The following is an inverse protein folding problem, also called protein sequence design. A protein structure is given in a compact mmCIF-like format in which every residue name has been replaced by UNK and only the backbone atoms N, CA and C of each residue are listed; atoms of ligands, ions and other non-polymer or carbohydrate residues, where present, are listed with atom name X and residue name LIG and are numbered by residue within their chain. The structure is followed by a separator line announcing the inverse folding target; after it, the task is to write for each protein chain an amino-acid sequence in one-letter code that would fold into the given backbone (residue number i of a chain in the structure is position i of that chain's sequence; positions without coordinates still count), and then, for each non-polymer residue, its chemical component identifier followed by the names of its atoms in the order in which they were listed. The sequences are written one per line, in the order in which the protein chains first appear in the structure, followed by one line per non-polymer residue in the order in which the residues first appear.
data_IF_789521417932
#
_entry.id   IF_789521417932
#
_cell.length_a   1.000
_cell.length_b   1.000
_cell.length_c   1.000
_cell.angle_alpha   90.00
_cell.angle_beta   90.00
_cell.angle_gamma   90.00
#
_symmetry.space_group_name_H-M   'P 1'
#
loop_
_entity.id
_entity.type
_entity.pdbx_description
1 polymer ?
#
# COMPACT_ATOMS: atom_id res chain seq x y z
N UNK A 1 5.08 -15.83 -17.73
CA UNK A 1 4.86 -15.84 -15.82
C UNK A 1 5.41 -15.70 -15.45
N UNK A 2 5.37 -14.49 -14.20
CA UNK A 2 6.55 -14.26 -13.23
C UNK A 2 6.86 -15.26 -12.25
N UNK A 3 8.11 -15.24 -12.31
CA UNK A 3 8.84 -16.06 -11.53
C UNK A 3 8.54 -15.87 -9.86
N UNK A 4 8.32 -17.02 -9.02
CA UNK A 4 7.60 -17.34 -7.71
C UNK A 4 8.81 -17.62 -6.76
N UNK A 5 9.34 -16.84 -5.74
CA UNK A 5 10.56 -17.19 -4.54
C UNK A 5 9.37 -17.01 -3.17
N UNK A 6 10.46 -18.50 -2.56
CA UNK A 6 9.76 -18.95 -1.46
C UNK A 6 11.09 -18.54 -0.10
N UNK A 7 10.39 -18.18 0.76
CA UNK A 7 11.14 -17.70 2.22
C UNK A 7 11.94 -19.29 2.25
N UNK A 8 11.62 -20.51 2.16
CA UNK A 8 12.82 -21.35 2.28
C UNK A 8 14.21 -21.52 1.71
N UNK A 9 13.73 -21.00 0.43
CA UNK A 9 15.01 -20.91 -0.71
C UNK A 9 16.63 -19.71 -0.26
N UNK A 10 15.77 -19.06 0.55
CA UNK A 10 16.85 -18.29 1.54
C UNK A 10 17.22 -17.95 2.80
N UNK A 11 16.26 -18.64 3.64
CA UNK A 11 16.75 -18.68 4.82
C UNK A 11 16.42 -19.81 5.17
N UNK A 12 17.08 -20.77 5.72
CA UNK A 12 16.74 -22.29 6.23
C UNK A 12 16.57 -22.02 7.67
N UNK A 13 17.37 -21.21 8.22
CA UNK A 13 17.06 -21.35 10.09
C UNK A 13 15.81 -20.81 10.31
N UNK A 14 14.87 -21.64 10.92
CA UNK A 14 13.27 -21.18 11.65
C UNK A 14 13.44 -20.23 12.54
N UNK A 15 14.38 -19.54 13.07
CA UNK A 15 14.67 -18.75 13.99
C UNK A 15 15.12 -17.10 13.09
N UNK A 16 15.63 -17.20 12.05
CA UNK A 16 15.95 -16.47 11.35
C UNK A 16 14.16 -15.83 10.73
N UNK A 17 13.48 -14.37 11.06
CA UNK A 17 12.78 -14.07 10.31
C UNK A 17 12.73 -12.51 9.38
N UNK A 18 13.68 -12.20 9.28
CA UNK A 18 14.15 -11.25 8.47
C UNK A 18 15.19 -11.58 7.57
N UNK A 19 15.03 -11.37 6.42
CA UNK A 19 16.48 -11.91 5.71
C UNK A 19 16.71 -9.79 4.72
N UNK A 20 17.72 -9.94 4.42
CA UNK A 20 18.49 -8.39 4.14
C UNK A 20 19.25 -8.52 2.67
N UNK A 21 19.32 -7.77 1.83
CA UNK A 21 19.85 -7.57 1.12
C UNK A 21 20.45 -6.16 0.40
N UNK A 22 21.52 -5.67 0.30
CA UNK A 22 22.21 -4.67 -0.90
C UNK A 22 21.53 -5.13 -2.08
N UNK A 23 20.74 -4.09 -2.94
CA UNK A 23 20.71 -4.48 -4.46
C UNK A 23 21.35 -3.15 -4.95
N UNK A 24 22.34 -3.18 -6.38
CA UNK A 24 22.74 -2.34 -6.98
C UNK A 24 22.22 -3.12 -8.59
N UNK A 25 21.84 -1.75 -9.39
CA UNK A 25 21.73 -2.15 -10.61
C UNK A 25 22.57 -1.19 -11.46
N UNK A 26 23.14 -1.33 -12.44
CA UNK A 26 23.70 -0.18 -13.31
C UNK A 26 22.85 0.04 -14.29
N UNK A 27 23.33 1.03 -14.88
CA UNK A 27 22.75 1.28 -16.44
C UNK A 27 21.89 0.17 -16.97
N UNK A 28 20.99 0.20 -17.22
CA UNK A 28 20.29 -1.39 -18.39
C UNK A 28 20.01 -2.40 -17.33
N UNK A 29 20.55 -2.46 -16.26
CA UNK A 29 20.34 -4.16 -15.84
C UNK A 29 19.31 -3.63 -15.45
N UNK A 30 18.20 -4.98 -14.83
CA UNK A 30 16.59 -5.07 -14.34
C UNK A 30 16.43 -6.38 -13.55
N UNK A 31 15.55 -6.66 -13.06
CA UNK A 31 15.59 -7.75 -12.73
C UNK A 31 14.04 -8.16 -12.74
N UNK A 32 14.09 -9.65 -13.48
CA UNK A 32 12.98 -10.14 -13.96
C UNK A 32 11.53 -9.87 -13.17
N UNK A 33 10.61 -9.50 -13.59
CA UNK A 33 9.19 -9.89 -12.88
C UNK A 33 9.07 -11.27 -11.89
N UNK A 34 8.94 -10.76 -11.31
CA UNK A 34 8.41 -11.81 -9.78
C UNK A 34 7.61 -11.50 -9.21
N UNK A 35 7.26 -12.55 -7.80
CA UNK A 35 6.54 -12.76 -6.98
C UNK A 35 7.05 -13.13 -5.75
N UNK A 36 6.68 -13.35 -4.71
CA UNK A 36 7.27 -13.99 -3.51
C UNK A 36 6.19 -14.82 -2.57
N UNK A 37 6.38 -15.59 -1.34
CA UNK A 37 5.50 -15.80 -0.29
C UNK A 37 5.62 -15.64 1.14
N UNK A 38 6.49 -13.69 0.87
CA UNK A 38 6.83 -13.23 2.12
C UNK A 38 6.40 -11.80 1.99
N UNK A 39 6.49 -11.07 2.71
CA UNK A 39 6.61 -9.38 2.52
C UNK A 39 7.95 -9.24 2.29
N UNK A 40 7.94 -7.66 1.83
CA UNK A 40 9.01 -7.41 1.17
C UNK A 40 9.04 -5.77 1.54
N UNK A 41 10.22 -4.88 1.26
CA UNK A 41 10.24 -3.48 1.30
C UNK A 41 11.23 -3.51 1.16
N UNK A 42 11.55 -2.01 0.45
CA UNK A 42 12.91 -1.97 -0.21
C UNK A 42 12.87 0.09 0.40
N UNK A 43 13.92 0.45 0.59
CA UNK A 43 14.34 1.92 0.18
C UNK A 43 15.30 2.04 -0.60
N UNK A 44 15.27 2.82 -1.42
CA UNK A 44 16.05 3.65 -2.50
C UNK A 44 17.31 4.63 -1.52
N UNK A 45 18.29 4.29 -1.87
CA UNK A 45 19.26 4.77 -1.26
C UNK A 45 20.07 6.05 -1.72
N UNK A 46 20.32 5.38 -3.23
CA UNK A 46 21.15 6.21 -4.78
C UNK A 46 20.26 6.04 -5.30
N UNK A 47 20.26 6.85 -6.48
CA UNK A 47 20.17 6.89 -8.17
C UNK A 47 18.92 6.73 -7.69
N UNK A 48 18.54 6.13 -9.31
CA UNK A 48 16.75 6.43 -9.47
C UNK A 48 16.19 5.10 -10.53
N UNK A 49 15.49 4.36 -9.33
CA UNK A 49 14.83 3.05 -9.92
C UNK A 49 13.75 3.18 -10.65
N UNK A 50 13.28 2.45 -11.85
CA UNK A 50 11.76 2.66 -12.57
C UNK A 50 11.47 1.09 -11.93
N UNK A 51 10.36 1.03 -10.96
CA UNK A 51 9.40 -0.06 -10.61
C UNK A 51 8.59 -0.28 -11.15
N UNK A 52 7.98 -1.43 -11.82
CA UNK A 52 6.59 -2.02 -11.86
C UNK A 52 6.20 -3.18 -10.88
N UNK A 53 4.73 -2.54 -10.05
CA UNK A 53 4.34 -2.90 -9.91
C UNK A 53 3.08 -3.36 -9.73
N UNK A 54 2.10 -4.83 -10.11
CA UNK A 54 0.96 -5.01 -10.14
C UNK A 54 0.41 -4.04 -11.75
N UNK A 55 1.27 -3.89 -12.48
CA UNK A 55 0.84 -3.46 -13.81
C UNK A 55 0.73 -1.51 -13.47
N UNK A 56 1.34 -1.13 -12.43
CA UNK A 56 1.20 0.13 -11.98
C UNK A 56 2.93 0.36 -12.38
N UNK A 57 3.35 1.50 -13.00
CA UNK A 57 4.91 1.97 -13.32
C UNK A 57 5.07 3.12 -12.44
N UNK A 58 6.14 3.12 -11.69
CA UNK A 58 6.32 4.34 -10.87
C UNK A 58 8.14 4.82 -10.74
N UNK A 59 8.67 5.78 -10.72
CA UNK A 59 9.83 6.16 -10.58
C UNK A 59 10.27 6.26 -9.49
N UNK A 60 10.82 5.58 -8.73
CA UNK A 60 11.57 5.48 -7.19
C UNK A 60 12.77 6.40 -6.90
N UNK A 61 12.81 7.21 -6.00
CA UNK A 61 14.00 8.36 -5.73
C UNK A 61 14.51 8.08 -4.45
N UNK A 62 15.39 8.47 -3.85
CA UNK A 62 16.23 8.29 -2.78
C UNK A 62 15.13 8.40 -1.78
N UNK A 63 15.42 7.88 -0.61
CA UNK A 63 14.25 7.99 0.17
C UNK A 63 12.69 6.94 0.05
N UNK A 64 12.37 6.90 -1.00
CA UNK A 64 11.48 6.15 -1.21
C UNK A 64 11.71 5.21 -1.46
N UNK A 65 10.36 4.17 -0.93
CA UNK A 65 10.18 2.87 -0.74
C UNK A 65 8.77 2.38 -1.30
N UNK A 66 8.53 1.38 -1.09
CA UNK A 66 7.61 0.39 -1.19
C UNK A 66 7.30 -0.70 -0.47
N UNK A 67 6.21 -1.03 -0.08
CA UNK A 67 6.02 -2.69 0.90
C UNK A 67 5.51 -3.45 0.13
N UNK A 68 5.45 -4.65 -0.28
CA UNK A 68 5.45 -5.81 -1.68
C UNK A 68 4.53 -6.45 -0.03
N UNK A 69 3.30 -7.32 -0.62
CA UNK A 69 2.95 -8.37 0.23
C UNK A 69 3.04 -9.51 -1.06
N UNK A 70 2.75 -10.88 -0.09
CA UNK A 70 3.05 -12.16 -0.94
C UNK A 70 2.11 -12.10 -2.14
N UNK A 71 2.34 -12.41 -3.16
CA UNK A 71 1.44 -12.47 -4.66
C UNK A 71 1.86 -11.21 -5.65
N UNK A 72 2.10 -10.03 -5.04
CA UNK A 72 2.13 -8.78 -5.87
C UNK A 72 3.30 -9.60 -6.74
N UNK A 73 3.19 -8.62 -7.95
CA UNK A 73 4.06 -8.95 -9.07
C UNK A 73 4.70 -7.81 -9.41
N UNK A 74 6.24 -7.31 -9.30
CA UNK A 74 6.97 -6.97 -9.43
C UNK A 74 8.26 -7.12 -9.98
N UNK A 75 8.69 -5.86 -10.64
CA UNK A 75 10.34 -5.69 -10.95
C UNK A 75 10.69 -4.70 -11.05
N UNK A 76 12.18 -4.60 -10.68
CA UNK A 76 12.44 -3.06 -10.58
C UNK A 76 14.07 -3.37 -11.80
N UNK A 77 14.14 -1.78 -12.41
CA UNK A 77 15.06 -1.86 -13.73
C UNK A 77 15.61 -0.13 -13.31
N UNK A 78 17.04 -0.63 -13.83
CA UNK A 78 17.66 0.96 -14.00
C UNK A 78 17.88 1.56 -15.47
N UNK A 79 16.38 2.25 -16.08
CA UNK A 79 16.66 2.38 -17.42
C UNK A 79 17.27 4.09 -17.59
N UNK A 80 18.20 4.58 -16.26
CA UNK A 80 18.64 5.87 -16.02
C UNK A 80 20.51 5.45 -16.38
N UNK A 81 20.93 6.97 -16.38
CA UNK A 81 22.67 6.95 -16.44
C UNK A 81 23.49 6.51 -15.66
N UNK A 82 23.22 6.35 -14.64
CA UNK A 82 23.68 6.45 -13.04
C UNK A 82 23.46 4.72 -12.27
N UNK A 83 24.77 4.99 -11.85
CA UNK A 83 24.68 3.57 -10.71
C UNK A 83 23.35 3.68 -9.52
N UNK A 84 22.80 2.43 -9.44
CA UNK A 84 21.62 3.00 -8.46
C UNK A 84 21.98 1.78 -7.27
N UNK A 85 21.50 2.51 -5.82
CA UNK A 85 21.66 0.95 -4.82
C UNK A 85 20.29 1.70 -3.72
N UNK A 86 19.76 0.21 -3.95
CA UNK A 86 18.61 0.42 -2.57
C UNK A 86 19.21 -0.70 -1.73
N UNK A 87 18.06 -1.09 -0.49
CA UNK A 87 18.16 -1.85 0.48
C UNK A 87 17.17 -2.43 0.42
N UNK A 88 16.98 -3.77 0.54
CA UNK A 88 15.97 -4.63 0.10
C UNK A 88 15.46 -5.34 1.62
N UNK A 89 14.91 -5.45 2.36
CA UNK A 89 14.25 -6.39 3.18
C UNK A 89 13.05 -7.45 3.65
N UNK A 90 13.42 -8.53 3.57
CA UNK A 90 12.34 -9.58 3.11
C UNK A 90 11.97 -9.77 4.92
N UNK A 91 10.37 -9.82 5.04
CA UNK A 91 10.16 -10.78 6.57
C UNK A 91 9.37 -11.46 5.92
N UNK A 92 9.51 -12.45 6.72
CA UNK A 92 8.65 -13.88 7.17
C UNK A 92 7.97 -13.77 7.58
N UNK A 93 6.61 -14.42 6.81
CA UNK A 93 4.73 -13.66 6.40
C UNK A 93 4.45 -13.38 8.04
N UNK A 94 4.44 -14.66 8.69
CA UNK A 94 4.41 -15.17 10.27
C UNK A 94 4.50 -13.47 11.09
N UNK A 95 5.95 -13.64 10.95
CA UNK A 95 6.53 -12.55 11.40
C UNK A 95 6.03 -10.98 11.31
N UNK A 96 5.29 -10.83 10.09
CA UNK A 96 5.45 -9.53 9.75
C UNK A 96 3.52 -9.50 9.80
N UNK A 97 2.83 -10.32 9.87
CA UNK A 97 1.41 -10.49 10.70
C UNK A 97 1.50 -10.48 12.25
N UNK A 98 2.36 -10.77 13.00
CA UNK A 98 2.39 -10.70 14.09
C UNK A 98 2.90 -9.15 14.95
N UNK A 99 3.61 -8.44 13.74
CA UNK A 99 4.08 -7.11 13.76
C UNK A 99 3.43 -6.15 13.74
N UNK A 100 2.11 -6.45 12.65
CA UNK A 100 1.07 -5.91 12.35
C UNK A 100 -0.45 -6.01 12.47
N UNK A 101 -0.77 -6.89 13.44
CA UNK A 101 -1.70 -7.38 14.50
C UNK A 101 -2.45 -6.27 15.00
N UNK A 102 -1.46 -5.46 15.70
CA UNK A 102 -2.36 -4.64 16.68
C UNK A 102 -2.61 -3.18 15.76
N UNK A 103 -1.97 -3.13 14.71
CA UNK A 103 -2.42 -1.74 14.25
C UNK A 103 -3.23 -2.07 13.07
N UNK A 104 -3.45 -3.21 12.75
CA UNK A 104 -4.30 -3.83 11.53
C UNK A 104 -5.67 -5.02 11.33
N UNK A 105 -5.39 -5.47 13.16
CA UNK A 105 -6.54 -6.61 13.19
C UNK A 105 -5.85 -7.81 12.61
N UNK A 106 -7.02 -8.96 12.50
CA UNK A 106 -6.86 -9.82 11.59
C UNK A 106 -6.53 -9.98 9.87
N UNK A 107 -6.64 -8.17 9.89
CA UNK A 107 -7.09 -8.20 8.17
C UNK A 107 -5.56 -8.21 7.27
N UNK A 108 -5.44 -8.48 6.49
CA UNK A 108 -3.97 -8.70 5.67
C UNK A 108 -3.92 -6.81 5.60
N UNK A 109 -2.91 -5.98 6.18
CA UNK A 109 -2.40 -4.51 5.71
C UNK A 109 -1.82 -4.31 4.09
N UNK A 110 -2.76 -3.63 4.16
CA UNK A 110 -3.27 -2.97 2.77
C UNK A 110 -3.00 -3.74 1.34
N UNK A 111 -3.98 -3.86 0.55
CA UNK A 111 -3.92 -4.62 -0.91
C UNK A 111 -3.09 -3.78 -2.21
N UNK A 112 -2.82 -3.00 -1.32
CA UNK A 112 -1.97 -1.82 -2.53
C UNK A 112 -0.35 -1.89 -2.85
N UNK A 113 0.13 -2.67 -2.15
CA UNK A 113 1.55 -2.80 -2.26
C UNK A 113 2.10 -0.34 -2.37
N UNK A 114 1.83 -0.26 -0.73
CA UNK A 114 1.77 1.26 -0.63
C UNK A 114 3.77 1.85 -0.80
N UNK A 115 3.40 2.49 -1.23
CA UNK A 115 4.39 3.63 -2.04
C UNK A 115 4.79 4.09 -0.48
N UNK A 116 5.76 4.59 -0.14
CA UNK A 116 6.05 5.70 1.44
C UNK A 116 7.46 6.01 0.69
N UNK A 117 7.60 7.50 1.67
CA UNK A 117 8.91 8.18 1.22
C UNK A 117 9.68 8.42 2.62
N UNK A 118 10.90 8.08 2.72
CA UNK A 118 10.96 8.46 4.53
C UNK A 118 11.34 9.93 4.61
N UNK A 119 11.46 11.04 3.38
CA UNK A 119 12.08 12.17 3.74
C UNK A 119 13.40 11.92 4.00
N UNK A 120 14.28 13.58 4.13
CA UNK A 120 15.55 13.73 4.50
C UNK A 120 15.89 12.83 5.71
N UNK A 121 15.80 13.59 6.72
CA UNK A 121 15.89 13.17 8.15
C UNK A 121 15.46 11.74 8.58
N UNK A 122 14.91 11.16 7.89
CA UNK A 122 14.08 9.77 8.60
C UNK A 122 15.18 8.67 7.47
N UNK A 123 15.70 9.14 5.98
CA UNK A 123 16.47 8.51 5.40
C UNK A 123 17.62 8.47 6.15
N UNK A 124 18.20 9.48 6.58
CA UNK A 124 19.16 9.28 7.45
C UNK A 124 19.60 8.51 8.74
N UNK A 125 18.63 8.51 8.95
CA UNK A 125 17.92 7.66 10.29
C UNK A 125 17.88 6.08 9.89
N UNK A 126 17.67 6.01 9.21
CA UNK A 126 17.84 5.04 7.85
C UNK A 126 18.92 4.25 7.90
N UNK A 127 19.74 5.13 7.24
CA UNK A 127 20.97 4.70 6.86
C UNK A 127 22.33 4.36 8.23
N UNK A 128 21.71 5.16 9.03
CA UNK A 128 22.79 4.68 10.38
C UNK A 128 22.81 3.35 10.89
N UNK A 129 20.68 3.37 11.11
CA UNK A 129 20.44 1.45 11.36
C UNK A 129 20.71 0.64 10.18
N UNK A 130 21.43 0.58 9.07
CA UNK A 130 21.66 -0.05 8.31
C UNK A 130 23.31 -0.23 8.40
N UNK A 131 24.13 1.04 8.90
CA UNK A 131 25.60 0.67 9.26
C UNK A 131 25.60 -0.39 10.45
N UNK A 132 24.54 0.43 11.29
CA UNK A 132 25.03 -0.61 12.54
C UNK A 132 24.97 -2.25 11.83
N UNK A 133 23.50 -2.46 11.27
CA UNK A 133 23.59 -3.66 10.47
C UNK A 133 24.44 -4.60 9.94
N UNK A 134 25.03 -3.96 9.46
CA UNK A 134 26.68 -4.70 8.91
C UNK A 134 27.44 -5.14 9.88
N UNK A 135 27.46 -4.15 11.19
CA UNK A 135 28.23 -4.43 12.19
C UNK A 135 28.10 -5.52 13.29
N UNK A 136 26.81 -6.41 12.85
CA UNK A 136 26.14 -7.01 13.82
C UNK A 136 26.78 -8.67 12.64
N UNK A 137 26.49 -9.39 13.64
CA UNK A 137 26.63 -11.12 13.53
C UNK A 137 25.45 -11.37 12.80
N UNK A 138 24.87 -12.29 11.77
CA UNK A 138 23.96 -12.73 11.26
C UNK A 138 22.89 -13.03 12.08
N UNK A 139 23.06 -14.03 12.80
CA UNK A 139 22.24 -14.49 14.11
C UNK A 139 21.94 -14.06 15.08
N UNK A 140 22.53 -12.97 15.62
CA UNK A 140 22.52 -12.30 17.03
C UNK A 140 20.81 -11.33 17.14
N UNK A 141 20.43 -11.93 18.03
CA UNK A 141 19.28 -10.97 18.39
C UNK A 141 19.04 -9.52 18.11
N UNK A 142 20.38 -9.22 18.48
CA UNK A 142 20.49 -7.36 18.26
C UNK A 142 19.92 -7.09 16.94
N UNK A 143 20.57 -8.02 15.59
CA UNK A 143 20.34 -7.95 14.61
C UNK A 143 19.05 -7.77 14.23
N UNK A 144 18.30 -9.01 14.59
CA UNK A 144 16.84 -9.29 14.88
C UNK A 144 15.74 -8.36 15.41
N UNK A 145 16.24 -7.22 16.44
CA UNK A 145 15.79 -6.57 17.06
C UNK A 145 15.80 -5.14 16.02
N UNK A 146 17.08 -4.77 15.37
CA UNK A 146 17.29 -3.75 14.41
C UNK A 146 16.43 -4.03 13.46
N UNK A 147 16.30 -4.81 12.87
CA UNK A 147 15.57 -5.08 12.00
C UNK A 147 14.05 -4.92 12.11
N UNK A 148 14.05 -5.22 13.12
CA UNK A 148 12.34 -5.25 13.40
C UNK A 148 12.18 -3.38 13.53
N UNK A 149 13.04 -2.98 14.25
CA UNK A 149 12.64 -1.34 14.53
C UNK A 149 12.70 -0.35 12.96
N UNK A 150 13.58 -1.01 12.08
CA UNK A 150 13.53 -0.63 11.01
C UNK A 150 11.97 -0.64 9.86
N UNK A 151 11.83 -2.18 10.47
CA UNK A 151 10.06 -2.57 9.38
C UNK A 151 9.06 -1.32 10.19
N UNK A 152 9.37 -1.69 12.14
CA UNK A 152 8.17 -0.58 11.96
C UNK A 152 8.15 0.83 12.05
N UNK A 153 9.98 1.44 11.76
CA UNK A 153 9.94 2.78 11.61
C UNK A 153 9.14 2.98 9.63
N UNK A 154 9.02 2.27 9.02
CA UNK A 154 8.50 1.99 7.54
C UNK A 154 6.99 1.80 7.88
N UNK A 155 6.23 1.04 9.04
CA UNK A 155 4.81 1.05 8.76
C UNK A 155 4.27 2.30 9.63
N UNK A 156 5.53 2.70 10.63
CA UNK A 156 4.73 4.27 11.39
C UNK A 156 4.85 5.33 9.88
N UNK A 157 5.85 5.79 8.99
CA UNK A 157 5.41 6.57 7.92
C UNK A 157 5.06 5.86 7.06
N UNK A 158 4.37 4.76 6.25
CA UNK A 158 2.95 4.19 5.62
C UNK A 158 1.57 4.88 6.30
N UNK A 159 1.48 4.67 7.84
CA UNK A 159 0.60 5.22 8.62
C UNK A 159 0.24 6.50 8.41
N UNK A 160 1.08 7.44 8.60
CA UNK A 160 1.25 8.44 9.09
C UNK A 160 0.67 9.12 7.35
N UNK A 161 1.65 8.76 6.46
CA UNK A 161 0.72 8.92 4.89
C UNK A 161 -0.32 8.73 4.50
N UNK A 162 -0.64 7.37 5.54
CA UNK A 162 -2.17 7.01 4.89
C UNK A 162 -3.30 7.96 5.78
N UNK A 163 -2.94 8.77 6.96
CA UNK A 163 -3.52 9.95 7.74
C UNK A 163 -3.86 11.01 6.74
N UNK A 164 -2.79 11.44 5.96
CA UNK A 164 -2.31 12.60 5.89
C UNK A 164 -3.04 12.65 4.16
N UNK A 165 -3.57 11.65 3.54
CA UNK A 165 -4.09 10.99 2.41
C UNK A 165 -5.73 10.99 2.61
N UNK A 166 -6.41 10.23 3.94
CA UNK A 166 -7.48 10.20 4.56
C UNK A 166 -8.44 11.09 4.21
N UNK A 167 -9.56 10.79 3.82
CA UNK A 167 -10.34 12.08 3.90
C UNK A 167 -10.89 12.28 4.89
N UNK A 168 -11.21 13.71 5.10
CA UNK A 168 -11.40 14.24 6.66
C UNK A 168 -12.78 13.40 6.99
N UNK A 169 -12.98 13.28 8.08
CA UNK A 169 -14.08 12.85 9.13
C UNK A 169 -15.16 12.85 8.73
N UNK A 170 -15.74 13.93 8.40
CA UNK A 170 -16.78 14.98 7.89
C UNK A 170 -17.29 13.82 6.66
N UNK A 171 -15.99 13.81 5.79
CA UNK A 171 -16.40 13.20 4.44
C UNK A 171 -16.14 11.63 4.33
N UNK A 172 -15.87 10.78 4.96
CA UNK A 172 -15.95 9.86 5.64
C UNK A 172 -17.01 9.43 6.10
N UNK A 173 -17.60 9.91 6.81
CA UNK A 173 -18.92 9.62 7.55
C UNK A 173 -19.87 10.08 6.56
N UNK A 174 -20.10 10.98 5.87
CA UNK A 174 -20.57 11.26 4.25
C UNK A 174 -20.76 10.08 3.64
N UNK A 175 -19.02 9.64 3.06
CA UNK A 175 -19.36 7.97 2.20
C UNK A 175 -20.16 6.99 2.56
N UNK A 176 -19.88 6.65 4.06
CA UNK A 176 -20.75 5.72 4.77
C UNK A 176 -21.98 6.05 4.83
N UNK A 177 -22.62 7.01 5.11
CA UNK A 177 -24.16 7.00 5.00
C UNK A 177 -24.91 7.11 3.91
N UNK A 178 -23.91 7.72 2.77
CA UNK A 178 -24.52 7.75 1.40
C UNK A 178 -24.83 6.45 0.73
N UNK A 179 -23.72 5.27 1.31
CA UNK A 179 -24.43 3.76 0.90
C UNK A 179 -25.70 3.16 1.39
N UNK A 180 -26.14 3.52 2.17
CA UNK A 180 -27.67 3.28 2.68
C UNK A 180 -28.56 3.99 1.28
N UNK A 181 -29.14 2.84 1.39
CA UNK A 181 -30.41 2.89 0.25
C UNK A 181 -31.34 4.71 0.23
N UNK A 182 -31.90 5.01 1.45
CA UNK A 182 -32.09 5.91 2.25
C UNK A 182 -32.03 7.05 1.89
N UNK A 183 -30.72 7.40 1.63
CA UNK A 183 -29.44 8.35 1.25
C UNK A 183 -29.21 8.34 -0.38
N UNK A 184 -28.77 7.19 -0.87
CA UNK A 184 -28.24 7.03 -2.22
C UNK A 184 -29.66 7.26 -3.14
N UNK A 185 -30.44 7.23 -2.65
CA UNK A 185 -31.85 7.01 -3.70
C UNK A 185 -32.32 8.43 -3.64
N UNK A 186 -32.42 9.35 -2.64
CA UNK A 186 -32.55 10.73 -2.82
C UNK A 186 -31.15 11.48 -3.64
N UNK A 187 -30.60 10.75 -4.15
CA UNK A 187 -29.21 11.56 -4.54
C UNK A 187 -28.39 13.16 -4.17
N UNK A 188 -28.37 13.33 -5.45
CA UNK A 188 -26.65 14.46 -4.72
C UNK A 188 -27.35 15.48 -3.89
N UNK A 189 -28.69 15.92 -4.23
CA UNK A 189 -29.70 16.74 -3.36
C UNK A 189 -29.50 16.37 -1.58
N UNK A 190 -29.55 15.32 -1.36
CA UNK A 190 -29.59 14.37 -0.24
C UNK A 190 -28.15 14.79 0.52
N UNK A 191 -27.39 14.21 -0.53
CA UNK A 191 -25.60 14.24 0.19
C UNK A 191 -25.01 15.80 0.16
N UNK A 192 -25.49 16.86 -0.57
CA UNK A 192 -25.39 18.35 -0.09
C UNK A 192 -26.02 18.40 1.47
N UNK A 193 -26.80 17.68 1.53
CA UNK A 193 -27.81 18.36 2.44
C UNK A 193 -27.09 17.91 3.95
N UNK A 194 -26.93 16.40 3.61
CA UNK A 194 -25.88 15.84 4.85
C UNK A 194 -24.44 16.43 4.99
N UNK A 195 -23.73 16.63 3.84
CA UNK A 195 -22.51 17.47 4.13
C UNK A 195 -22.20 18.85 4.54
N UNK A 196 -23.40 19.64 4.36
CA UNK A 196 -23.36 20.90 4.27
C UNK A 196 -22.77 21.92 4.18
N UNK A 197 -22.21 21.45 2.91
CA UNK A 197 -21.17 21.80 1.70
C UNK A 197 -21.36 22.39 0.61
N UNK A 198 -20.73 22.96 -0.56
CA UNK A 198 -21.00 23.61 -1.70
C UNK A 198 -20.74 22.56 -2.65
N UNK A 199 -22.16 22.68 -3.06
CA UNK A 199 -21.82 21.42 -4.70
C UNK A 199 -19.78 21.19 -4.94
N UNK A 200 -19.63 22.45 -5.33
CA UNK A 200 -18.65 22.96 -5.48
C UNK A 200 -17.49 22.55 -4.60
N UNK A 201 -17.27 22.54 -3.46
CA UNK A 201 -16.52 21.94 -2.87
C UNK A 201 -16.21 20.84 -2.52
N UNK A 202 -18.01 19.93 -2.01
CA UNK A 202 -17.93 18.61 -2.68
C UNK A 202 -17.35 17.93 -3.49
N UNK A 203 -17.53 18.09 -4.79
CA UNK A 203 -16.95 18.11 -6.25
C UNK A 203 -15.35 17.87 -5.93
N UNK A 204 -14.62 18.82 -5.20
CA UNK A 204 -13.34 19.18 -5.11
C UNK A 204 -12.77 17.78 -4.17
N UNK A 205 -13.51 18.10 -3.27
CA UNK A 205 -13.00 16.80 -2.13
C UNK A 205 -13.36 15.39 -2.36
N UNK A 206 -14.78 14.74 -2.97
CA UNK A 206 -14.61 13.72 -3.83
C UNK A 206 -13.94 13.44 -4.55
N UNK A 207 -13.21 14.24 -5.33
CA UNK A 207 -12.43 13.77 -6.49
C UNK A 207 -11.19 13.74 -5.95
N UNK A 208 -10.79 14.77 -5.20
CA UNK A 208 -9.45 14.28 -4.16
C UNK A 208 -8.80 13.11 -3.94
N UNK A 209 -10.26 12.53 -3.18
CA UNK A 209 -10.16 11.56 -1.73
C UNK A 209 -10.71 10.31 -1.88
N UNK A 210 -11.44 10.20 -3.10
CA UNK A 210 -12.32 9.07 -3.74
C UNK A 210 -11.97 9.19 -5.12
N UNK A 211 -11.30 10.11 -6.20
CA UNK A 211 -11.05 9.74 -7.76
C UNK A 211 -11.93 10.17 -8.49
N UNK A 212 -13.12 10.18 -7.59
CA UNK A 212 -14.64 10.04 -8.51
C UNK A 212 -15.38 11.46 -8.42
N UNK A 213 -16.56 11.61 -9.08
CA UNK A 213 -17.56 12.58 -8.79
C UNK A 213 -18.66 12.07 -7.60
N UNK A 214 -19.25 13.01 -6.80
CA UNK A 214 -20.20 12.30 -5.73
C UNK A 214 -21.74 11.91 -7.09
N UNK A 215 -21.73 12.26 -7.83
CA UNK A 215 -22.67 11.64 -9.09
C UNK A 215 -22.55 10.26 -9.46
N UNK A 216 -20.74 10.25 -9.88
CA UNK A 216 -20.65 8.70 -10.08
C UNK A 216 -20.89 7.89 -8.80
N UNK A 217 -20.34 7.78 -7.67
CA UNK A 217 -20.26 7.31 -6.41
C UNK A 217 -21.61 7.19 -6.76
N UNK A 218 -22.94 8.07 -6.19
CA UNK A 218 -24.50 7.90 -6.00
C UNK A 218 -24.93 6.29 -7.02
N UNK A 219 -24.54 7.00 -8.68
CA UNK A 219 -24.83 5.89 -9.48
C UNK A 219 -24.19 4.71 -9.32
N UNK A 220 -23.11 4.56 -8.51
CA UNK A 220 -22.51 3.16 -8.41
C UNK A 220 -23.52 2.35 -7.43
N UNK A 221 -23.93 3.05 -5.82
CA UNK A 221 -24.36 3.05 -4.88
C UNK A 221 -25.76 2.06 -5.45
N UNK A 222 -26.18 3.25 -6.12
CA UNK A 222 -27.86 2.91 -6.89
C UNK A 222 -27.98 1.35 -7.90
N UNK A 223 -26.81 1.01 -9.03
CA UNK A 223 -26.55 -0.30 -9.78
C UNK A 223 -25.68 -1.69 -9.06
N UNK A 224 -25.16 -1.13 -7.69
CA UNK A 224 -24.89 -2.17 -6.85
C UNK A 224 -26.33 -2.87 -6.52
N UNK A 225 -26.87 -2.02 -5.30
CA UNK A 225 -28.40 -2.26 -4.69
C UNK A 225 -29.38 -2.61 -6.18
N UNK A 226 -29.48 -2.00 -7.31
CA UNK A 226 -30.11 -2.88 -8.17
C UNK A 226 -29.91 -4.13 -8.39
N UNK A 227 -28.55 -4.73 -8.30
CA UNK A 227 -27.85 -5.95 -9.02
C UNK A 227 -28.23 -6.50 -7.66
N UNK A 228 -28.37 -6.05 -6.59
CA UNK A 228 -28.45 -7.10 -5.54
C UNK A 228 -30.38 -7.73 -5.41
N UNK A 229 -31.19 -6.63 -5.58
CA UNK A 229 -32.53 -6.87 -5.56
C UNK A 229 -32.89 -7.90 -7.15
N UNK A 230 -32.43 -7.81 -7.89
CA UNK A 230 -32.47 -8.31 -9.18
C UNK A 230 -31.99 -9.74 -8.90
N UNK A 231 -31.29 -9.86 -7.97
CA UNK A 231 -30.51 -11.50 -7.66
C UNK A 231 -31.14 -12.08 -6.53
N UNK A 232 -31.95 -11.32 -5.54
CA UNK A 232 -32.09 -11.63 -4.26
C UNK A 232 -33.80 -11.53 -3.83
N UNK A 233 -34.32 -11.38 -5.06
CA UNK A 233 -35.99 -10.82 -4.81
C UNK A 233 -36.48 -11.28 -6.29
N UNK A 234 -37.92 -11.32 -6.01
CA UNK A 234 -38.98 -11.57 -7.39
C UNK A 234 -39.45 -10.05 -7.81
N UNK A 235 -39.24 -9.13 -7.29
CA UNK A 235 -39.80 -7.63 -7.20
C UNK A 235 -39.66 -7.43 -9.13
N UNK A 236 -40.65 -6.45 -9.24
CA UNK A 236 -40.30 -6.21 -11.34
C UNK A 236 -39.33 -5.19 -11.26
N UNK A 237 -38.93 -5.49 -12.51
CA UNK A 237 -37.68 -4.25 -12.70
C UNK A 237 -38.09 -3.07 -12.73
N UNK A 238 -39.58 -2.79 -12.79
CA UNK A 238 -39.82 -1.32 -12.85
C UNK A 238 -39.41 -0.71 -11.64
N UNK A 239 -40.42 -1.56 -10.28
CA UNK A 239 -40.29 -1.51 -8.89
C UNK A 239 -38.59 -1.21 -8.32
N UNK A 240 -37.39 -2.27 -8.67
CA UNK A 240 -36.33 -1.53 -8.65
C UNK A 240 -35.64 -0.43 -9.20
N UNK A 241 -36.24 0.10 -10.41
CA UNK A 241 -35.57 1.43 -11.25
C UNK A 241 -36.34 2.40 -10.36
N UNK A 242 -37.08 2.31 -9.37
CA UNK A 242 -37.95 3.86 -8.93
C UNK A 242 -37.71 3.96 -7.20
#
# INVERSE_FOLDING_TARGET
MAQRFYWKQYVTDKQVTFYIADLILKPGEQIEAHCHDYYEFFVVLKGTFLERCNGQELVMQPGMGQLLGPDDVHNLSNPFGEQNLLYNIAVRKDRYEQLTAPLFGNGNGSKDAPVFDLGSESLEGFREKIRLLHQLWESSGEKEFLLQSICCDVLVNILLKGRENSAPDWLSELYDRMQEPENFTQGLTRMLELAGKSQAYLNRAFYKYYGQTPTAFINSCRMTEACRLLRSTEEKILDIAY
#
